data_IF_508540796616
#
_entry.id   IF_508540796616
#
_cell.length_a   1.000
_cell.length_b   1.000
_cell.length_c   1.000
_cell.angle_alpha   90.00
_cell.angle_beta   90.00
_cell.angle_gamma   90.00
#
_symmetry.space_group_name_H-M   'P 1'
#
loop_
_entity.id
_entity.type
_entity.pdbx_description
1 polymer ?
#
# COMPACT_ATOMS: atom_id res chain seq x y z
N UNK A 1 -12.43 4.76 13.30
CA UNK A 1 -12.32 4.43 12.23
C UNK A 1 -11.45 3.17 12.15
N UNK A 2 -12.00 2.33 11.90
CA UNK A 2 -11.02 1.07 12.23
C UNK A 2 -10.31 0.28 11.33
N UNK A 3 -10.77 0.72 9.96
CA UNK A 3 -10.76 -0.09 9.24
C UNK A 3 -9.41 0.04 8.36
N UNK A 4 -8.28 0.96 8.87
CA UNK A 4 -6.59 0.64 8.69
C UNK A 4 -6.02 -0.67 9.52
N UNK A 5 -7.13 -0.89 10.98
CA UNK A 5 -6.40 -1.97 11.80
C UNK A 5 -6.48 -3.47 11.39
N UNK A 6 -7.77 -3.48 10.60
CA UNK A 6 -7.58 -4.94 10.18
C UNK A 6 -6.54 -5.18 9.50
N UNK A 7 -6.17 -4.14 8.26
CA UNK A 7 -5.26 -4.14 7.24
C UNK A 7 -3.51 -4.20 8.50
N UNK A 8 -3.23 -4.08 9.27
CA UNK A 8 -2.19 -3.49 9.81
C UNK A 8 -2.02 -5.14 10.83
N UNK A 9 -3.21 -5.95 10.98
CA UNK A 9 -3.36 -7.52 11.85
C UNK A 9 -2.81 -8.20 10.22
N UNK A 10 -3.45 -7.99 9.36
CA UNK A 10 -3.11 -9.03 8.18
C UNK A 10 -1.65 -8.79 8.03
N UNK A 11 -0.91 -7.48 8.02
CA UNK A 11 0.46 -7.16 7.90
C UNK A 11 1.33 -7.87 8.69
N UNK A 12 0.98 -7.54 9.73
CA UNK A 12 1.42 -7.90 11.07
C UNK A 12 1.93 -9.88 11.14
N UNK A 13 0.67 -10.30 10.70
CA UNK A 13 0.40 -11.90 10.80
C UNK A 13 1.49 -12.73 9.65
N UNK A 14 1.27 -11.73 8.70
CA UNK A 14 2.44 -11.51 7.40
C UNK A 14 3.78 -11.77 7.91
N UNK A 15 4.15 -10.68 8.56
CA UNK A 15 5.45 -10.48 9.28
C UNK A 15 5.74 -10.99 10.32
N UNK A 16 4.75 -12.20 11.10
CA UNK A 16 4.99 -13.04 11.97
C UNK A 16 5.18 -14.40 11.44
N UNK A 17 4.87 -14.88 9.96
CA UNK A 17 4.97 -15.91 9.88
C UNK A 17 3.67 -16.88 9.54
N UNK A 18 2.89 -16.22 10.26
CA UNK A 18 1.25 -16.69 9.97
C UNK A 18 0.76 -17.11 8.65
N UNK A 19 1.14 -15.68 7.62
CA UNK A 19 0.64 -16.33 6.46
C UNK A 19 -0.53 -14.85 6.58
N UNK A 20 -0.95 -14.22 5.45
CA UNK A 20 -1.94 -12.40 4.99
C UNK A 20 -3.38 -13.74 5.51
N UNK A 21 -3.33 -13.82 6.71
CA UNK A 21 -4.64 -14.29 7.80
C UNK A 21 -4.71 -13.23 8.78
N UNK A 22 -6.16 -13.07 9.37
CA UNK A 22 -6.45 -12.53 10.49
C UNK A 22 -6.59 -12.67 11.74
N UNK A 23 -7.16 -14.22 11.66
CA UNK A 23 -7.03 -14.89 12.69
C UNK A 23 -5.58 -16.36 12.16
N UNK A 24 -4.55 -16.63 13.22
CA UNK A 24 -3.56 -17.44 12.45
C UNK A 24 -4.75 -18.85 12.63
N UNK A 25 -4.13 -19.55 11.97
CA UNK A 25 -4.83 -20.68 11.78
C UNK A 25 -6.00 -20.70 10.71
N UNK A 26 -6.87 -19.67 10.78
CA UNK A 26 -8.15 -19.18 9.46
C UNK A 26 -7.37 -18.91 8.53
N UNK A 27 -6.93 -19.43 7.41
CA UNK A 27 -6.62 -19.39 5.96
C UNK A 27 -7.94 -18.73 5.31
N UNK A 28 -8.61 -17.61 5.49
CA UNK A 28 -9.62 -16.54 5.00
C UNK A 28 -8.98 -15.43 4.88
N UNK A 29 -9.32 -14.89 3.27
CA UNK A 29 -8.73 -13.55 3.31
C UNK A 29 -9.68 -12.91 3.43
N UNK A 30 -10.16 -11.70 4.45
CA UNK A 30 -10.84 -10.83 4.39
C UNK A 30 -10.74 -9.27 4.61
N UNK A 31 -9.36 -9.00 4.07
CA UNK A 31 -8.99 -7.79 3.71
C UNK A 31 -9.35 -7.17 2.22
N UNK A 32 -9.68 -6.09 1.89
CA UNK A 32 -9.84 -5.32 0.80
C UNK A 32 -8.73 -4.75 -0.03
N UNK A 33 -7.76 -4.58 0.59
CA UNK A 33 -6.17 -4.09 0.33
C UNK A 33 -5.17 -5.20 0.21
N UNK A 34 -5.14 -6.13 -0.10
CA UNK A 34 -4.55 -7.45 0.25
C UNK A 34 -2.86 -7.20 -0.17
N UNK A 35 -2.88 -6.42 -1.40
CA UNK A 35 -1.46 -5.76 -1.48
C UNK A 35 -1.15 -4.43 -0.80
N UNK A 36 -1.64 -4.34 0.13
CA UNK A 36 -0.91 -2.97 0.82
C UNK A 36 -1.03 -4.01 2.14
N UNK A 37 -1.53 -4.59 2.47
CA UNK A 37 -1.18 -5.65 3.83
C UNK A 37 -0.30 -6.11 3.23
N UNK A 38 0.61 -6.39 2.07
CA UNK A 38 1.95 -7.37 1.67
C UNK A 38 3.12 -6.49 1.70
N UNK A 39 2.84 -5.30 1.36
CA UNK A 39 3.51 -4.21 1.32
C UNK A 39 3.96 -4.00 2.90
N UNK A 40 2.94 -3.82 3.61
CA UNK A 40 2.92 -3.23 4.97
C UNK A 40 3.62 -4.48 5.59
N UNK A 41 3.42 -6.20 5.78
CA UNK A 41 4.19 -6.72 6.48
C UNK A 41 5.32 -6.68 6.05
N UNK A 42 6.07 -6.62 4.85
CA UNK A 42 7.18 -6.75 4.15
C UNK A 42 8.10 -5.45 4.85
N UNK A 43 7.85 -4.46 5.05
CA UNK A 43 7.98 -3.15 5.83
C UNK A 43 8.00 -3.06 7.54
N UNK A 44 7.33 -4.22 7.82
CA UNK A 44 7.14 -4.23 9.07
C UNK A 44 8.14 -5.29 9.92
N UNK A 45 9.09 -5.24 9.14
CA UNK A 45 10.46 -5.78 9.63
C UNK A 45 11.20 -4.79 10.14
N UNK A 46 11.14 -3.73 9.74
CA UNK A 46 12.24 -2.74 10.32
C UNK A 46 11.40 -1.86 11.45
N UNK A 47 10.03 -1.88 11.18
CA UNK A 47 9.51 -1.37 12.69
C UNK A 47 8.47 -1.94 12.88
N UNK A 48 7.37 -2.13 14.28
CA UNK A 48 6.08 -2.51 14.21
C UNK A 48 4.93 -1.52 14.41
N UNK A 49 6.05 -0.23 14.35
CA UNK A 49 4.89 1.12 13.76
C UNK A 49 3.88 1.05 12.45
N UNK A 50 3.39 0.33 12.19
CA UNK A 50 2.27 0.42 11.25
C UNK A 50 1.72 1.26 10.65
N UNK A 51 1.23 2.44 11.37
CA UNK A 51 0.53 3.60 11.19
C UNK A 51 1.51 4.63 10.54
N UNK A 52 3.30 4.70 10.82
CA UNK A 52 3.47 5.50 10.34
C UNK A 52 4.31 4.53 8.94
N UNK A 53 4.00 3.46 9.16
CA UNK A 53 4.82 2.77 7.66
C UNK A 53 3.92 2.85 6.45
N UNK A 54 2.86 2.94 6.96
CA UNK A 54 1.03 3.11 6.34
C UNK A 54 1.21 4.67 5.78
N UNK A 55 1.52 5.63 6.39
CA UNK A 55 1.76 6.95 6.44
C UNK A 55 2.97 7.00 5.14
N UNK A 56 4.31 6.70 5.57
CA UNK A 56 5.12 6.80 4.65
C UNK A 56 4.63 6.17 2.87
N UNK A 57 4.17 5.32 3.11
CA UNK A 57 3.97 4.61 1.88
C UNK A 57 2.77 5.03 0.96
N UNK A 58 1.82 5.42 1.87
CA UNK A 58 0.86 6.81 1.02
C UNK A 58 1.66 7.87 0.72
N UNK A 59 2.34 8.62 1.20
CA UNK A 59 2.72 10.08 0.90
C UNK A 59 4.05 8.98 -0.67
N UNK A 60 4.76 8.07 -0.46
CA UNK A 60 5.77 8.08 -1.71
C UNK A 60 4.35 7.80 -2.73
N UNK A 61 3.55 7.15 -2.73
CA UNK A 61 2.35 6.61 -3.94
C UNK A 61 2.17 7.93 -3.73
N UNK A 62 1.10 9.02 -3.01
CA UNK A 62 1.03 10.22 -4.06
C UNK A 62 2.21 10.98 -4.72
N UNK A 63 3.60 11.28 -4.04
CA UNK A 63 4.49 11.45 -5.12
C UNK A 63 4.61 11.51 -6.16
N UNK A 64 4.60 9.76 -6.39
CA UNK A 64 4.56 8.98 -7.46
C UNK A 64 3.74 9.41 -8.61
N UNK A 65 2.41 9.20 -7.86
CA UNK A 65 1.35 9.85 -8.70
C UNK A 65 1.17 11.08 -9.24
N UNK A 66 1.54 11.90 -9.36
CA UNK A 66 1.99 13.07 -8.98
C UNK A 66 2.81 13.18 -10.33
N UNK A 67 4.13 12.85 -10.24
CA UNK A 67 4.97 12.64 -10.87
C UNK A 67 4.71 12.21 -12.40
N UNK A 68 4.07 11.16 -12.07
CA UNK A 68 3.41 10.62 -13.58
C UNK A 68 2.36 11.15 -14.01
N UNK A 69 1.38 11.99 -13.75
CA UNK A 69 0.83 13.03 -14.15
C UNK A 69 1.45 14.03 -14.52
N UNK A 70 2.32 14.35 -14.28
CA UNK A 70 3.53 15.29 -14.76
C UNK A 70 3.72 14.86 -16.15
N UNK A 71 4.45 13.64 -16.09
CA UNK A 71 4.70 13.05 -17.16
C UNK A 71 3.93 12.95 -18.40
N UNK A 72 2.41 12.30 -18.01
CA UNK A 72 1.38 12.29 -18.81
C UNK A 72 1.06 13.70 -19.20
N UNK A 73 0.92 14.84 -18.56
CA UNK A 73 0.57 16.36 -18.68
C UNK A 73 1.34 16.89 -20.05
N UNK A 74 2.52 16.33 -19.68
CA UNK A 74 3.52 17.17 -20.90
C UNK A 74 3.75 16.19 -22.21
N UNK A 75 3.45 14.82 -22.22
CA UNK A 75 3.18 14.12 -23.58
C UNK A 75 1.61 14.50 -24.12
N UNK A 76 0.94 14.94 -23.64
CA UNK A 76 -0.60 15.42 -23.81
C UNK A 76 -0.32 16.68 -24.10
N UNK A 77 0.58 17.63 -24.03
CA UNK A 77 0.75 19.28 -24.46
C UNK A 77 1.63 19.33 -25.36
N UNK A 78 2.00 17.78 -25.94
CA UNK A 78 2.59 17.57 -27.03
C UNK A 78 1.53 16.63 -28.47
N UNK A 79 0.37 16.77 -28.87
CA UNK A 79 0.12 16.75 -30.16
C UNK A 79 -0.92 18.28 -30.31
N UNK A 80 -0.95 19.14 -30.58
CA UNK A 80 -2.70 19.87 -31.31
C UNK A 80 -1.85 21.42 -32.05
N UNK A 81 -0.35 21.47 -32.47
CA UNK A 81 0.21 22.92 -33.04
C UNK A 81 0.93 22.26 -34.47
N UNK A 82 0.24 21.41 -35.02
CA UNK A 82 0.60 20.41 -36.70
C UNK A 82 -0.52 19.97 -37.15
N UNK A 83 -1.76 21.00 -37.44
CA UNK A 83 -2.49 20.41 -38.75
C UNK A 83 -2.62 21.70 -39.31
#
# INVERSE_FOLDING_TARGET
>A
MDDPYITYRYARNLAEGHGLTYNPGELVLGTTSPFFAIILGLTGSFTDDYALLSSIINGISLAVLAWLAFIVLEKFEEPTAGA
#
